data_IF_340873476636
#
_entry.id   IF_340873476636
#
_cell.length_a   1.000
_cell.length_b   1.000
_cell.length_c   1.000
_cell.angle_alpha   90.00
_cell.angle_beta   90.00
_cell.angle_gamma   90.00
#
_symmetry.space_group_name_H-M   'P 1'
#
loop_
_entity.id
_entity.type
_entity.pdbx_description
1 polymer ?
#
# COMPACT_ATOMS: atom_id res chain seq x y z
N UNK A 1 -6.01 42.20 -6.23
CA UNK A 1 -5.42 42.90 -7.61
C UNK A 1 -4.88 44.17 -8.18
N UNK A 2 -3.82 44.47 -8.07
CA UNK A 2 -3.44 45.83 -8.32
C UNK A 2 -3.32 45.81 -9.77
N UNK A 3 -2.86 46.96 -10.39
CA UNK A 3 -1.98 47.10 -11.95
C UNK A 3 -0.92 47.24 -11.71
N UNK A 4 -0.42 46.42 -12.15
CA UNK A 4 1.27 46.33 -12.58
C UNK A 4 1.66 47.36 -12.93
N UNK A 5 1.30 48.65 -13.96
CA UNK A 5 1.74 50.02 -13.54
C UNK A 5 1.96 50.75 -12.39
N UNK A 6 1.03 50.54 -11.47
CA UNK A 6 1.02 51.05 -10.22
C UNK A 6 2.38 50.55 -9.33
N UNK A 7 2.32 48.77 -9.46
CA UNK A 7 3.62 48.00 -8.53
C UNK A 7 4.90 48.52 -9.22
N UNK A 8 5.05 48.70 -10.10
CA UNK A 8 6.34 49.29 -11.18
C UNK A 8 6.92 50.45 -11.05
N UNK A 9 5.44 51.39 -10.70
CA UNK A 9 6.45 52.38 -10.30
C UNK A 9 6.38 52.75 -8.72
N UNK A 10 6.06 51.66 -7.53
CA UNK A 10 6.23 51.77 -5.99
C UNK A 10 7.07 51.03 -6.07
N UNK A 11 7.69 49.97 -6.78
CA UNK A 11 8.88 48.89 -6.65
C UNK A 11 9.90 50.17 -7.55
N UNK A 12 10.45 51.22 -8.22
CA UNK A 12 10.64 51.84 -8.91
C UNK A 12 12.16 50.86 -10.52
N UNK A 13 11.42 49.32 -10.03
CA UNK A 13 11.55 48.99 -11.41
C UNK A 13 11.27 48.65 -12.53
N UNK A 14 11.39 49.19 -13.98
CA UNK A 14 10.64 49.13 -15.46
C UNK A 14 10.12 47.58 -15.36
N UNK A 15 8.97 47.13 -15.53
CA UNK A 15 8.21 46.28 -15.60
C UNK A 15 8.67 44.73 -15.65
N UNK A 16 9.02 44.43 -14.32
CA UNK A 16 9.48 42.86 -13.99
C UNK A 16 8.29 42.29 -13.71
N UNK A 17 7.93 41.67 -15.46
CA UNK A 17 7.33 40.33 -14.63
C UNK A 17 7.84 39.11 -14.63
N UNK A 18 7.24 38.58 -13.69
CA UNK A 18 7.67 37.04 -12.68
C UNK A 18 6.98 35.72 -13.52
N UNK A 19 5.86 36.20 -13.39
CA UNK A 19 5.28 35.02 -14.37
C UNK A 19 4.00 35.08 -15.59
N UNK A 20 3.71 35.04 -16.71
CA UNK A 20 2.39 34.94 -17.35
C UNK A 20 1.68 33.55 -17.82
N UNK A 21 0.21 34.03 -17.04
CA UNK A 21 -0.61 32.30 -17.17
C UNK A 21 -1.54 32.98 -18.46
N UNK A 22 -1.15 32.11 -19.62
CA UNK A 22 -1.69 31.67 -20.75
C UNK A 22 -2.85 30.72 -20.80
N UNK A 23 -4.10 31.23 -20.69
CA UNK A 23 -5.50 30.20 -20.89
C UNK A 23 -5.42 29.81 -22.53
N UNK A 24 -5.11 28.58 -22.82
CA UNK A 24 -4.92 27.81 -24.38
C UNK A 24 -5.94 27.09 -24.69
N UNK A 25 -6.73 26.87 -26.09
CA UNK A 25 -7.69 25.90 -26.21
C UNK A 25 -6.87 24.69 -25.91
N UNK A 26 -7.40 23.66 -25.59
CA UNK A 26 -7.14 22.18 -25.07
C UNK A 26 -6.57 21.49 -26.82
N UNK A 27 -6.92 22.10 -27.84
CA UNK A 27 -6.21 21.37 -29.01
C UNK A 27 -4.67 21.22 -29.09
N UNK A 28 -4.26 20.01 -29.00
CA UNK A 28 -2.80 19.05 -28.27
C UNK A 28 -2.18 19.70 -29.86
N UNK A 29 -2.05 19.65 -31.16
CA UNK A 29 -1.49 20.28 -31.95
C UNK A 29 -1.17 21.94 -32.07
N UNK A 30 -1.95 22.68 -31.88
CA UNK A 30 -1.74 24.33 -31.46
C UNK A 30 -0.91 24.33 -30.32
N UNK A 31 -0.97 23.75 -29.24
CA UNK A 31 -0.13 23.60 -27.68
C UNK A 31 1.05 23.58 -28.36
N UNK A 32 1.14 22.70 -28.99
CA UNK A 32 2.40 21.86 -29.08
C UNK A 32 3.46 23.12 -29.94
N UNK A 33 3.10 23.51 -31.35
CA UNK A 33 3.54 24.80 -32.25
C UNK A 33 3.22 25.79 -31.35
N UNK A 34 2.72 26.46 -30.69
CA UNK A 34 2.59 27.48 -29.53
C UNK A 34 3.58 27.71 -28.50
N UNK A 35 3.72 26.50 -28.06
CA UNK A 35 5.32 25.59 -26.84
C UNK A 35 6.41 26.21 -27.58
N UNK A 36 6.22 25.49 -28.88
CA UNK A 36 7.69 25.79 -29.82
C UNK A 36 8.56 26.94 -30.03
N UNK A 37 7.32 28.10 -30.38
CA UNK A 37 7.32 29.16 -30.98
C UNK A 37 7.53 30.09 -29.77
N UNK A 38 7.22 29.95 -28.44
CA UNK A 38 7.36 30.99 -27.09
C UNK A 38 9.15 30.63 -26.73
N UNK A 39 8.88 28.98 -26.73
CA UNK A 39 10.63 28.92 -26.24
C UNK A 39 11.98 29.52 -27.63
N UNK A 40 11.28 29.88 -28.54
CA UNK A 40 12.33 30.33 -29.42
C UNK A 40 12.83 32.09 -28.88
N UNK A 41 11.77 32.56 -28.08
CA UNK A 41 11.45 33.23 -27.33
C UNK A 41 13.02 34.19 -26.50
N UNK A 42 14.14 35.04 -26.64
CA UNK A 42 14.90 35.03 -25.71
C UNK A 42 14.95 35.50 -24.44
N UNK A 43 13.51 36.07 -24.37
CA UNK A 43 13.45 36.80 -23.05
C UNK A 43 12.65 35.99 -21.90
N UNK A 44 12.04 35.02 -22.83
CA UNK A 44 11.60 33.73 -21.58
C UNK A 44 12.43 32.96 -21.22
N UNK A 45 12.78 33.16 -20.19
CA UNK A 45 13.31 31.71 -19.34
C UNK A 45 13.17 30.14 -19.11
N UNK A 46 11.89 30.23 -19.06
CA UNK A 46 11.10 28.89 -19.37
C UNK A 46 9.77 29.15 -19.74
N UNK A 47 9.11 28.03 -20.53
CA UNK A 47 7.69 27.78 -20.94
C UNK A 47 7.60 26.57 -20.26
N UNK A 48 6.41 26.50 -19.21
CA UNK A 48 6.14 25.42 -18.39
C UNK A 48 4.85 25.27 -19.12
N UNK A 49 4.07 23.77 -19.41
CA UNK A 49 2.75 23.63 -19.68
C UNK A 49 2.41 22.96 -18.45
N UNK A 50 1.36 23.45 -17.38
CA UNK A 50 0.68 23.35 -16.45
C UNK A 50 0.81 21.75 -16.53
N UNK A 51 -0.12 20.93 -17.94
CA UNK A 51 -0.57 19.63 -17.62
C UNK A 51 1.11 18.64 -17.66
N UNK A 52 2.23 19.39 -18.18
CA UNK A 52 3.28 18.64 -18.39
C UNK A 52 3.91 18.45 -17.19
N UNK A 53 4.13 19.73 -16.14
CA UNK A 53 4.26 19.57 -14.84
C UNK A 53 3.79 18.79 -13.98
N UNK A 54 2.70 18.39 -13.78
CA UNK A 54 1.42 18.01 -13.32
C UNK A 54 1.58 16.40 -13.83
N UNK A 55 1.53 15.98 -14.80
CA UNK A 55 2.32 14.80 -15.56
C UNK A 55 2.87 14.05 -14.67
N UNK A 56 4.26 14.91 -14.78
CA UNK A 56 5.67 14.68 -14.47
C UNK A 56 6.00 14.41 -12.84
N UNK A 57 4.94 15.06 -12.24
CA UNK A 57 4.88 14.98 -10.58
C UNK A 57 3.82 13.41 -10.14
N UNK A 58 2.84 13.51 -10.92
CA UNK A 58 1.98 12.13 -10.66
C UNK A 58 2.72 10.88 -10.92
N UNK A 59 3.52 11.19 -12.23
CA UNK A 59 4.05 9.96 -12.98
C UNK A 59 5.36 9.80 -11.53
N UNK A 60 5.71 10.38 -11.55
CA UNK A 60 7.37 10.39 -10.36
C UNK A 60 7.05 10.20 -8.80
N UNK A 61 5.86 10.65 -8.26
CA UNK A 61 5.23 10.28 -7.22
C UNK A 61 4.33 8.89 -7.50
N UNK A 62 3.83 8.77 -8.33
CA UNK A 62 3.06 7.32 -8.31
C UNK A 62 4.31 6.23 -8.59
N UNK A 63 5.39 6.31 -9.37
CA UNK A 63 6.50 5.49 -9.59
C UNK A 63 7.15 5.42 -8.01
N UNK A 64 7.85 6.20 -7.40
CA UNK A 64 9.02 6.72 -6.43
C UNK A 64 7.53 5.49 -4.98
N UNK A 65 6.08 5.66 -4.87
CA UNK A 65 5.39 5.60 -4.20
C UNK A 65 5.39 3.76 -4.57
N UNK A 66 5.16 3.31 -5.27
CA UNK A 66 4.61 1.96 -5.62
C UNK A 66 6.36 1.18 -5.68
N UNK A 67 7.35 1.93 -5.74
CA UNK A 67 8.76 1.32 -5.41
C UNK A 67 8.92 0.93 -3.38
N UNK A 68 8.22 1.70 -2.99
CA UNK A 68 8.47 2.01 -1.32
C UNK A 68 7.58 0.86 -1.12
N UNK A 69 5.91 1.41 -1.54
CA UNK A 69 4.97 0.08 -0.97
C UNK A 69 5.54 -1.39 -1.29
N UNK A 70 5.47 -1.67 -2.56
CA UNK A 70 5.47 -2.98 -2.76
C UNK A 70 6.21 -4.04 -2.10
N UNK A 71 7.61 -3.69 -1.81
CA UNK A 71 8.47 -4.13 -1.29
C UNK A 71 8.21 -4.34 0.20
N UNK A 72 7.35 -3.52 0.85
CA UNK A 72 6.92 -3.30 2.66
C UNK A 72 5.66 -4.57 2.41
N UNK A 73 5.19 -4.33 1.75
CA UNK A 73 3.96 -4.91 1.49
C UNK A 73 4.18 -6.55 1.50
N UNK A 74 4.91 -7.00 0.65
CA UNK A 74 5.88 -7.87 0.56
C UNK A 74 5.90 -9.00 2.18
N UNK A 75 7.59 -7.82 2.54
CA UNK A 75 7.80 -7.89 3.56
C UNK A 75 7.01 -8.44 4.83
N UNK A 76 5.58 -7.50 5.04
CA UNK A 76 4.47 -7.63 5.73
C UNK A 76 4.06 -8.77 5.66
N UNK A 77 3.50 -9.27 4.23
CA UNK A 77 3.29 -10.60 3.67
C UNK A 77 4.08 -11.97 4.49
N UNK A 78 5.03 -11.60 4.48
CA UNK A 78 6.26 -13.09 5.17
C UNK A 78 5.74 -13.15 6.49
N UNK A 79 6.30 -11.94 6.93
CA UNK A 79 6.32 -11.94 8.40
C UNK A 79 4.67 -12.57 9.20
N UNK A 80 3.56 -11.82 8.52
CA UNK A 80 2.35 -12.21 8.66
C UNK A 80 2.57 -13.96 8.59
N UNK A 81 3.27 -14.64 7.10
CA UNK A 81 3.16 -15.73 7.18
C UNK A 81 3.78 -16.88 8.37
N UNK A 82 4.86 -16.07 8.59
CA UNK A 82 5.31 -16.94 9.51
C UNK A 82 5.12 -16.57 11.20
N UNK A 83 4.27 -15.68 11.74
CA UNK A 83 3.63 -15.67 12.61
C UNK A 83 2.21 -16.58 12.43
N UNK A 84 1.91 -16.99 11.37
CA UNK A 84 0.88 -17.85 11.49
C UNK A 84 1.17 -19.29 11.29
N UNK A 85 3.02 -19.61 10.73
CA UNK A 85 3.01 -20.97 10.80
C UNK A 85 3.46 -21.45 12.28
N UNK A 86 4.22 -20.09 12.77
CA UNK A 86 4.76 -20.19 14.59
C UNK A 86 3.17 -20.33 15.18
N UNK A 87 2.48 -19.55 15.23
CA UNK A 87 1.14 -20.09 15.77
C UNK A 87 0.80 -21.61 16.16
N UNK A 88 0.79 -21.74 14.78
CA UNK A 88 0.41 -23.44 14.66
C UNK A 88 1.03 -24.02 15.04
N UNK A 89 2.25 -24.52 14.74
CA UNK A 89 3.94 -24.99 15.09
C UNK A 89 3.03 -25.20 17.08
N UNK A 90 3.11 -24.21 17.46
CA UNK A 90 2.84 -23.93 18.79
C UNK A 90 1.80 -24.82 19.59
N UNK A 91 0.19 -24.30 18.86
CA UNK A 91 -0.97 -24.70 19.24
C UNK A 91 -0.56 -26.84 18.94
N UNK A 92 0.05 -26.89 17.93
CA UNK A 92 0.12 -27.99 17.77
C UNK A 92 0.91 -29.09 18.35
N UNK A 93 2.21 -28.10 19.10
CA UNK A 93 2.76 -29.09 19.93
C UNK A 93 2.30 -29.07 21.70
N UNK A 94 1.55 -27.71 22.18
CA UNK A 94 0.90 -27.80 22.97
C UNK A 94 -0.49 -29.11 23.53
N UNK A 95 -1.03 -29.76 22.06
CA UNK A 95 -1.65 -30.52 21.71
C UNK A 95 -1.76 -31.89 21.08
N UNK A 96 -0.64 -32.02 21.26
CA UNK A 96 -0.19 -33.19 19.98
C UNK A 96 -0.45 -34.73 20.41
N UNK A 97 -0.83 -34.25 21.96
CA UNK A 97 -1.52 -35.58 22.95
C UNK A 97 -3.25 -35.91 22.34
N UNK A 98 -3.63 -34.68 22.05
CA UNK A 98 -5.54 -34.86 21.54
C UNK A 98 -5.23 -34.92 20.47
N UNK A 99 -4.40 -34.43 19.43
CA UNK A 99 -4.43 -34.61 17.93
C UNK A 99 -4.14 -36.53 17.90
N UNK A 100 -2.98 -36.29 18.59
CA UNK A 100 -2.79 -38.12 18.20
C UNK A 100 -3.87 -38.97 19.01
N UNK A 101 -4.77 -38.85 19.46
CA UNK A 101 -5.62 -39.60 19.51
C UNK A 101 -7.24 -39.57 18.85
N UNK A 102 -6.64 -38.35 18.49
CA UNK A 102 -8.07 -38.52 17.26
C UNK A 102 -7.26 -38.62 15.79
N UNK A 103 -6.04 -38.79 15.78
CA UNK A 103 -5.70 -39.77 14.76
C UNK A 103 -5.75 -41.43 14.85
N UNK A 104 -5.77 -41.72 15.79
CA UNK A 104 -6.00 -42.96 16.29
C UNK A 104 -7.58 -43.47 16.21
N UNK A 105 -8.07 -42.46 16.69
CA UNK A 105 -10.01 -42.77 16.12
C UNK A 105 -10.09 -42.30 14.67
N UNK A 106 -9.42 -42.85 13.57
CA UNK A 106 -9.32 -42.26 12.33
C UNK A 106 -9.34 -40.97 11.70
N UNK A 107 -9.34 -40.11 12.08
CA UNK A 107 -9.27 -38.82 11.56
C UNK A 107 -7.98 -38.24 10.75
N UNK A 108 -8.34 -38.22 9.94
CA UNK A 108 -7.11 -38.05 8.26
C UNK A 108 -6.40 -36.41 8.84
N UNK A 109 -5.31 -36.43 8.29
CA UNK A 109 -4.73 -34.81 8.42
C UNK A 109 -5.09 -33.71 7.97
N UNK A 110 -5.82 -34.18 6.56
CA UNK A 110 -6.92 -32.93 6.47
C UNK A 110 -8.10 -32.35 7.46
N UNK A 111 -8.31 -33.22 8.60
CA UNK A 111 -9.36 -32.84 9.26
C UNK A 111 -8.86 -31.97 10.37
N UNK A 112 -7.72 -32.78 10.81
CA UNK A 112 -6.83 -32.38 11.84
C UNK A 112 -6.12 -30.63 11.34
N UNK A 113 -5.46 -30.53 10.27
CA UNK A 113 -5.20 -29.08 9.07
C UNK A 113 -6.50 -28.25 9.66
N UNK A 114 -7.60 -28.58 8.91
CA UNK A 114 -8.89 -27.40 9.32
C UNK A 114 -9.31 -27.17 10.75
N UNK A 115 -8.90 -27.84 11.76
CA UNK A 115 -8.86 -27.24 13.19
C UNK A 115 -7.98 -25.83 13.27
N UNK A 116 -7.03 -25.95 13.13
CA UNK A 116 -5.92 -25.31 13.11
C UNK A 116 -5.95 -23.99 12.22
N UNK A 117 -6.62 -24.44 11.25
CA UNK A 117 -7.39 -23.47 10.13
C UNK A 117 -8.76 -22.02 10.90
N UNK A 118 -9.32 -23.04 11.29
CA UNK A 118 -10.51 -22.46 11.96
C UNK A 118 -9.52 -21.05 13.27
N UNK A 119 -9.04 -22.07 14.15
CA UNK A 119 -8.09 -20.90 15.03
C UNK A 119 -7.49 -19.92 14.54
N UNK A 120 -7.14 -20.15 13.64
CA UNK A 120 -5.55 -19.25 12.74
C UNK A 120 -6.77 -18.04 11.72
N UNK A 121 -7.42 -18.63 11.46
CA UNK A 121 -8.98 -18.04 10.80
C UNK A 121 -9.72 -16.86 11.90
N UNK A 122 -9.59 -16.83 13.19
CA UNK A 122 -10.80 -16.08 14.28
C UNK A 122 -9.42 -15.04 14.58
N UNK A 123 -8.02 -15.69 14.46
CA UNK A 123 -6.95 -14.45 14.74
C UNK A 123 -6.77 -13.35 13.37
N UNK A 124 -6.90 -14.08 12.63
CA UNK A 124 -6.68 -13.04 11.46
C UNK A 124 -7.71 -11.91 11.08
N UNK A 125 -9.09 -12.87 11.66
CA UNK A 125 -9.99 -12.05 10.91
C UNK A 125 -10.13 -10.79 12.24
N UNK A 126 -9.87 -11.05 13.22
CA UNK A 126 -10.02 -10.07 14.57
C UNK A 126 -8.78 -8.95 14.33
N UNK A 127 -7.86 -9.85 13.21
CA UNK A 127 -6.75 -8.96 13.34
C UNK A 127 -6.76 -7.82 12.18
N UNK A 128 -7.47 -8.29 11.39
CA UNK A 128 -7.62 -7.84 10.00
C UNK A 128 -8.69 -6.44 10.49
N UNK A 129 -9.88 -7.05 11.44
CA UNK A 129 -10.82 -5.72 12.18
C UNK A 129 -10.24 -4.91 12.73
N UNK A 130 -9.18 -5.25 13.08
CA UNK A 130 -8.66 -3.98 14.20
C UNK A 130 -7.46 -3.59 13.54
N UNK A 131 -6.38 -3.84 12.33
CA UNK A 131 -5.69 -3.43 11.88
C UNK A 131 -5.90 -2.88 10.41
N UNK A 132 -7.28 -2.99 9.79
CA UNK A 132 -7.75 -1.86 8.84
C UNK A 132 -8.16 -0.36 9.41
N UNK A 133 -9.13 -0.44 10.65
CA UNK A 133 -9.07 1.51 10.97
C UNK A 133 -7.42 1.54 11.14
N UNK A 134 -7.05 1.03 12.07
CA UNK A 134 -5.24 1.66 12.39
C UNK A 134 -4.68 1.77 11.44
N UNK A 135 -4.23 0.88 10.73
CA UNK A 135 -4.03 1.19 9.11
C UNK A 135 -4.46 2.36 8.09
N UNK A 136 -5.59 2.45 8.48
CA UNK A 136 -6.16 3.69 7.78
C UNK A 136 -5.74 4.92 8.60
N UNK A 137 -6.01 4.89 10.11
CA UNK A 137 -5.86 6.02 11.11
C UNK A 137 -4.23 6.92 10.63
N UNK A 138 -3.16 5.39 10.71
CA UNK A 138 -1.41 5.46 10.25
C UNK A 138 -1.53 6.43 8.83
N UNK A 139 -2.48 6.28 7.85
CA UNK A 139 -2.32 7.09 6.27
C UNK A 139 -2.70 8.29 6.97
N UNK A 140 -4.01 8.69 7.15
CA UNK A 140 -4.46 9.91 7.82
C UNK A 140 -3.29 10.37 8.70
N UNK A 141 -2.77 10.00 9.52
CA UNK A 141 -1.13 10.87 10.27
C UNK A 141 -0.66 10.87 9.66
N UNK A 142 -0.23 9.96 8.34
CA UNK A 142 0.73 10.66 7.56
C UNK A 142 0.92 11.48 6.61
N UNK A 143 -0.19 11.31 5.82
CA UNK A 143 -1.20 12.38 5.14
C UNK A 143 -0.87 13.61 5.68
N UNK A 144 -0.82 13.78 7.02
CA UNK A 144 -1.37 15.14 7.77
C UNK A 144 0.21 15.53 8.11
N UNK A 145 1.46 14.56 8.16
CA UNK A 145 2.65 14.84 8.90
C UNK A 145 3.48 15.44 7.37
N UNK A 146 2.72 14.90 5.77
CA UNK A 146 3.67 15.34 4.88
C UNK A 146 2.59 16.48 4.42
N UNK A 147 1.89 16.98 5.10
CA UNK A 147 0.76 18.23 4.22
C UNK A 147 1.79 19.64 4.66
N UNK A 148 2.07 20.07 3.52
CA UNK A 148 2.80 21.72 3.24
C UNK A 148 1.95 22.42 2.77
N UNK A 149 2.45 23.85 2.45
CA UNK A 149 1.93 24.66 2.11
C UNK A 149 2.22 24.49 0.12
N UNK A 150 2.92 23.56 -0.19
CA UNK A 150 2.79 22.92 -1.62
C UNK A 150 2.44 21.91 -1.70
N UNK A 151 2.41 20.87 -0.88
CA UNK A 151 2.14 20.03 -1.43
C UNK A 151 0.76 19.57 -0.38
N UNK A 152 -0.67 19.07 -0.82
CA UNK A 152 -1.80 18.40 0.38
C UNK A 152 -1.86 16.95 -0.63
N UNK A 153 -1.82 15.66 0.12
CA UNK A 153 -2.74 14.75 -0.24
C UNK A 153 -3.88 14.43 0.81
N UNK A 154 -5.02 14.83 -0.46
CA UNK A 154 -6.26 14.27 0.16
C UNK A 154 -6.54 12.88 0.02
N UNK A 155 -6.25 12.28 1.78
CA UNK A 155 -6.89 10.91 1.66
C UNK A 155 -8.31 10.23 1.58
N UNK A 156 -8.07 9.82 0.15
CA UNK A 156 -9.27 9.60 -0.53
C UNK A 156 -9.75 7.85 -0.30
N UNK A 157 -10.83 8.14 0.70
CA UNK A 157 -11.33 6.55 0.93
C UNK A 157 -12.87 5.79 0.35
N UNK A 158 -12.45 5.48 -0.57
CA UNK A 158 -13.76 4.51 -1.54
C UNK A 158 -13.76 3.09 -0.84
N UNK A 159 -15.20 3.02 -0.80
CA UNK A 159 -15.59 1.49 -0.57
C UNK A 159 -14.70 0.47 -1.39
N UNK A 160 -14.10 0.41 -2.27
CA UNK A 160 -13.36 -0.29 -3.00
C UNK A 160 -12.10 -0.49 -2.54
N UNK A 161 -11.55 0.77 -2.25
CA UNK A 161 -9.96 0.42 -1.14
C UNK A 161 -10.32 -0.18 0.33
N UNK A 162 -11.52 -0.45 0.82
CA UNK A 162 -11.82 -1.23 1.84
C UNK A 162 -12.38 -2.86 1.36
N UNK A 163 -12.81 -2.58 -0.14
CA UNK A 163 -13.00 -4.49 -0.12
C UNK A 163 -11.77 -4.72 -0.28
N UNK A 164 -10.56 -4.24 -1.22
CA UNK A 164 -9.53 -4.79 -1.72
C UNK A 164 -8.43 -5.20 -0.44
N UNK A 165 -8.59 -4.46 0.37
CA UNK A 165 -7.71 -4.32 1.59
C UNK A 165 -8.18 -5.68 2.06
N UNK A 166 -9.49 -5.48 2.52
CA UNK A 166 -10.34 -6.79 3.27
C UNK A 166 -9.89 -8.23 1.78
N UNK A 167 -10.10 -7.97 1.40
CA UNK A 167 -9.76 -9.46 0.30
C UNK A 167 -8.03 -9.81 0.19
N UNK A 168 -7.56 -8.78 -0.06
CA UNK A 168 -6.40 -8.97 0.24
C UNK A 168 -5.88 -9.77 1.82
N UNK A 169 -6.34 -9.16 2.44
CA UNK A 169 -6.19 -9.82 4.30
C UNK A 169 -6.53 -11.84 4.13
N UNK A 170 -8.07 -11.80 3.72
CA UNK A 170 -8.14 -13.09 3.65
C UNK A 170 -7.44 -13.99 2.65
N UNK A 171 -6.84 -13.32 1.20
CA UNK A 171 -6.01 -14.02 0.39
C UNK A 171 -4.57 -14.66 0.83
N UNK A 172 -3.83 -13.81 2.03
CA UNK A 172 -3.18 -13.84 2.67
C UNK A 172 -2.97 -14.84 3.42
N UNK A 173 -4.88 -14.70 4.80
CA UNK A 173 -4.41 -15.95 5.63
C UNK A 173 -4.63 -17.41 5.20
N UNK A 174 -5.54 -17.53 3.83
CA UNK A 174 -5.83 -19.06 3.30
C UNK A 174 -4.24 -18.83 2.69
N UNK A 175 -3.83 -18.57 2.25
CA UNK A 175 -2.20 -18.57 1.21
C UNK A 175 -1.22 -19.54 2.55
N UNK A 176 -1.39 -18.50 3.50
CA UNK A 176 -1.05 -19.18 4.74
C UNK A 176 -0.43 -20.27 5.52
N UNK A 177 -2.64 -20.29 5.42
CA UNK A 177 -2.80 -21.81 5.70
C UNK A 177 -2.85 -23.49 5.11
N UNK A 178 -2.49 -22.61 3.66
CA UNK A 178 -2.56 -24.25 2.55
C UNK A 178 -0.78 -24.32 2.95
N UNK A 179 0.19 -23.70 3.30
CA UNK A 179 1.24 -24.00 4.07
C UNK A 179 1.30 -24.52 4.90
N UNK A 180 0.59 -23.91 6.08
CA UNK A 180 0.60 -24.88 7.25
C UNK A 180 -0.01 -26.28 7.04
N UNK A 181 -0.63 -26.27 6.62
CA UNK A 181 -2.01 -27.69 5.89
C UNK A 181 -0.38 -28.40 5.25
N UNK A 182 0.07 -27.92 4.25
CA UNK A 182 1.16 -28.45 3.82
C UNK A 182 2.37 -28.95 4.78
N UNK A 183 2.86 -28.77 5.68
CA UNK A 183 3.66 -28.53 6.81
C UNK A 183 3.02 -30.08 7.77
N UNK A 184 1.69 -29.86 8.45
CA UNK A 184 1.21 -30.68 9.06
C UNK A 184 1.23 -31.88 8.46
N UNK A 185 0.90 -32.14 7.12
CA UNK A 185 1.09 -33.25 6.48
C UNK A 185 2.35 -33.89 6.27
N UNK A 186 3.57 -32.85 6.47
CA UNK A 186 4.80 -33.95 6.44
C UNK A 186 5.37 -34.22 7.43
N UNK A 187 4.61 -33.94 8.71
CA UNK A 187 5.53 -33.97 9.72
C UNK A 187 5.27 -35.43 10.55
N UNK A 188 5.83 -35.87 10.91
CA UNK A 188 6.16 -37.45 10.84
C UNK A 188 5.77 -37.48 12.58
N UNK A 189 4.46 -37.92 13.22
CA UNK A 189 3.71 -37.96 13.84
C UNK A 189 4.02 -39.04 14.97
N UNK A 190 5.21 -40.29 14.48
CA UNK A 190 5.39 -41.07 15.25
C UNK A 190 6.66 -41.64 16.11
N UNK A 191 7.82 -40.22 15.31
CA UNK A 191 8.67 -39.72 16.38
C UNK A 191 8.76 -38.93 17.28
N UNK A 192 7.58 -38.10 17.53
CA UNK A 192 6.91 -37.59 18.57
C UNK A 192 6.59 -38.17 19.65
N UNK A 193 5.92 -39.31 19.61
CA UNK A 193 6.16 -40.48 20.72
C UNK A 193 7.04 -41.04 20.79
N UNK A 194 8.15 -41.14 20.38
CA UNK A 194 8.93 -42.05 20.69
C UNK A 194 10.34 -41.40 21.19
N UNK A 195 10.61 -39.87 21.00
CA UNK A 195 11.43 -38.87 21.56
C UNK A 195 10.79 -38.79 23.17
N UNK A 196 10.08 -39.65 24.18
CA UNK A 196 10.34 -39.25 25.31
C UNK A 196 10.03 -40.65 26.19
N UNK A 197 11.21 -41.22 25.55
CA UNK A 197 11.80 -42.96 26.66
C UNK A 197 13.00 -42.49 26.79
#
# INVERSE_FOLDING_TARGET
>A
YTDITYLSRLIGEELAVNRIQLATDRDPANLEALYRELKQLPVLQGVDARADVMRNLEETLIQNTYAFILPMTLFAGVLFFGAILNGSLISLAERQRELATLRVLGYGPWRVGSLLFRESMVTTLLGALLGMPLGYGLTVLIARLYASDLFRFPVVSNSTVWIATATLAVLYGVIAHLFVQRAVHRMDWLGALQATE
#
